data_IF_913411412825
#
_entry.id   IF_913411412825
#
_cell.length_a   1.000
_cell.length_b   1.000
_cell.length_c   1.000
_cell.angle_alpha   90.00
_cell.angle_beta   90.00
_cell.angle_gamma   90.00
#
_symmetry.space_group_name_H-M   'P 1'
#
loop_
_entity.id
_entity.type
_entity.pdbx_description
1 polymer ?
#
# COMPACT_ATOMS: atom_id res chain seq x y z
N UNK A 1 -36.95 -64.16 -31.73
CA UNK A 1 -35.64 -64.49 -32.58
C UNK A 1 -34.40 -64.35 -31.70
N UNK A 2 -34.19 -65.21 -30.52
CA UNK A 2 -32.49 -65.75 -30.69
C UNK A 2 -31.51 -65.01 -31.00
N UNK A 3 -30.64 -65.10 -29.84
CA UNK A 3 -30.21 -66.02 -29.36
C UNK A 3 -29.08 -65.39 -28.40
N UNK A 4 -28.82 -66.12 -27.30
CA UNK A 4 -27.31 -66.38 -26.70
C UNK A 4 -26.24 -65.54 -26.56
N UNK A 5 -25.65 -64.96 -25.53
CA UNK A 5 -24.22 -64.86 -24.85
C UNK A 5 -23.12 -65.99 -25.11
N UNK A 6 -21.95 -66.17 -24.51
CA UNK A 6 -20.76 -66.14 -25.25
C UNK A 6 -20.03 -67.33 -25.24
N UNK A 7 -18.34 -67.35 -25.01
CA UNK A 7 -17.72 -67.28 -23.92
C UNK A 7 -15.85 -66.81 -24.03
N UNK A 8 -15.56 -66.60 -22.91
CA UNK A 8 -14.23 -66.33 -22.60
C UNK A 8 -12.71 -66.76 -23.41
N UNK A 9 -11.76 -66.15 -22.76
CA UNK A 9 -10.47 -66.74 -22.61
C UNK A 9 -9.52 -67.08 -23.72
N UNK A 10 -8.27 -66.22 -23.57
CA UNK A 10 -6.85 -66.51 -22.74
C UNK A 10 -5.82 -65.46 -22.97
N UNK A 11 -5.15 -65.75 -21.73
CA UNK A 11 -3.92 -65.37 -21.44
C UNK A 11 -3.14 -65.17 -22.21
N UNK A 12 -1.75 -64.24 -22.11
CA UNK A 12 -0.33 -64.66 -22.23
C UNK A 12 0.43 -63.56 -21.44
N UNK A 13 1.08 -63.66 -20.38
CA UNK A 13 2.39 -62.94 -19.91
C UNK A 13 3.46 -62.50 -20.54
N UNK A 14 3.97 -61.51 -20.23
CA UNK A 14 5.68 -61.24 -19.58
C UNK A 14 5.68 -60.23 -19.44
N UNK A 15 6.57 -60.04 -17.77
CA UNK A 15 7.42 -58.56 -17.03
C UNK A 15 8.74 -58.92 -17.47
N UNK A 16 9.60 -57.81 -17.50
CA UNK A 16 10.43 -57.37 -17.23
C UNK A 16 11.37 -55.98 -17.63
N UNK A 17 11.25 -55.38 -16.35
CA UNK A 17 12.94 -54.75 -15.29
C UNK A 17 13.67 -53.67 -16.10
N UNK A 18 13.76 -52.57 -16.15
CA UNK A 18 15.31 -51.77 -16.10
C UNK A 18 14.46 -50.45 -15.39
N UNK A 19 15.64 -50.15 -14.45
CA UNK A 19 16.07 -48.93 -13.92
C UNK A 19 17.47 -49.62 -13.53
N UNK A 20 17.90 -48.56 -13.28
CA UNK A 20 18.65 -47.20 -13.20
C UNK A 20 19.14 -46.14 -13.96
N UNK A 21 19.42 -44.83 -14.00
CA UNK A 21 20.60 -43.85 -13.78
C UNK A 21 19.86 -42.55 -13.75
N UNK A 22 19.72 -41.89 -12.83
CA UNK A 22 20.95 -41.21 -11.65
C UNK A 22 21.28 -39.90 -12.46
N UNK A 23 21.21 -39.07 -11.79
CA UNK A 23 21.11 -37.51 -12.44
C UNK A 23 20.58 -36.69 -11.69
N UNK A 24 21.01 -36.16 -9.90
CA UNK A 24 20.58 -35.26 -9.48
C UNK A 24 21.81 -34.53 -8.24
N UNK A 25 22.34 -33.47 -7.92
CA UNK A 25 21.78 -32.21 -8.46
C UNK A 25 22.94 -31.07 -9.05
N UNK A 26 22.47 -29.99 -9.58
CA UNK A 26 23.72 -28.91 -9.97
C UNK A 26 23.28 -28.26 -10.77
N UNK A 27 22.36 -27.65 -11.00
CA UNK A 27 22.28 -26.09 -11.35
C UNK A 27 22.63 -25.15 -10.59
N UNK A 28 24.02 -24.96 -11.01
CA UNK A 28 24.75 -23.82 -10.05
C UNK A 28 23.49 -22.84 -10.31
N UNK A 29 23.27 -22.15 -9.12
CA UNK A 29 22.64 -20.40 -8.97
C UNK A 29 24.49 -19.82 -9.23
N UNK A 30 24.87 -19.43 -9.92
CA UNK A 30 25.76 -17.85 -10.21
C UNK A 30 25.17 -17.16 -9.26
N UNK A 31 26.37 -16.63 -8.74
CA UNK A 31 25.77 -15.48 -7.67
C UNK A 31 24.79 -14.70 -8.55
N UNK A 32 24.12 -14.01 -7.83
CA UNK A 32 22.79 -13.35 -7.58
C UNK A 32 23.73 -12.21 -7.41
N UNK A 33 23.74 -11.37 -8.51
CA UNK A 33 24.64 -10.10 -8.52
C UNK A 33 23.96 -8.88 -7.11
N UNK A 34 24.97 -9.31 -6.61
CA UNK A 34 25.03 -7.88 -5.07
C UNK A 34 24.50 -6.33 -5.55
N UNK A 35 24.50 -6.38 -5.99
CA UNK A 35 23.85 -5.04 -7.17
C UNK A 35 21.99 -5.34 -6.61
N UNK A 36 21.22 -4.33 -5.74
CA UNK A 36 20.20 -4.02 -5.75
C UNK A 36 19.82 -4.61 -4.26
N UNK A 37 20.03 -4.48 -3.16
CA UNK A 37 19.45 -4.78 -1.86
C UNK A 37 19.23 -2.81 -1.17
N UNK A 38 18.16 -2.42 -1.65
CA UNK A 38 17.87 -0.83 -1.26
C UNK A 38 18.74 -0.84 0.60
N UNK A 39 18.14 0.65 0.62
CA UNK A 39 18.64 0.80 2.22
C UNK A 39 18.21 -0.09 3.00
N UNK A 40 19.20 -0.52 4.10
CA UNK A 40 18.51 -1.36 5.53
C UNK A 40 17.25 -0.69 6.07
N UNK A 41 17.41 0.50 6.05
CA UNK A 41 16.49 1.01 6.55
C UNK A 41 16.56 2.64 5.61
N UNK A 42 14.45 2.68 4.95
CA UNK A 42 14.26 4.03 4.21
C UNK A 42 13.86 5.10 4.62
N UNK A 43 14.64 6.63 4.37
CA UNK A 43 14.53 7.74 5.39
C UNK A 43 14.47 8.30 4.21
N UNK A 44 14.12 9.93 4.23
CA UNK A 44 13.67 10.89 3.87
C UNK A 44 14.75 11.28 2.68
N UNK A 45 16.18 11.20 3.09
CA UNK A 45 17.50 11.18 1.73
C UNK A 45 17.29 10.32 0.94
N UNK A 46 16.71 9.04 1.57
CA UNK A 46 16.93 7.47 0.23
C UNK A 46 15.35 7.88 -0.76
N UNK A 47 14.21 8.73 -0.35
CA UNK A 47 13.62 9.13 -1.34
C UNK A 47 14.20 9.93 -2.26
N UNK A 48 14.58 11.26 -2.23
CA UNK A 48 15.41 12.14 -2.89
C UNK A 48 16.73 11.29 -3.78
N UNK A 49 17.69 10.22 -3.52
CA UNK A 49 18.46 10.08 -3.93
C UNK A 49 17.79 8.62 -4.95
N UNK A 50 15.97 8.01 -4.87
CA UNK A 50 15.82 7.55 -5.57
C UNK A 50 15.39 8.46 -6.83
N UNK A 51 14.58 9.03 -6.62
CA UNK A 51 14.20 10.35 -8.12
C UNK A 51 15.49 10.62 -8.33
N UNK A 52 16.69 11.15 -8.12
CA UNK A 52 18.09 11.08 -8.66
C UNK A 52 18.68 9.88 -9.82
N UNK A 53 17.93 8.99 -8.99
CA UNK A 53 18.27 7.47 -9.82
C UNK A 53 17.40 6.86 -10.81
N UNK A 54 16.18 7.73 -11.04
CA UNK A 54 15.24 7.35 -11.53
C UNK A 54 15.03 6.07 -10.98
N UNK A 55 15.16 5.51 -9.98
CA UNK A 55 14.55 4.34 -9.21
C UNK A 55 13.00 4.32 -8.40
N UNK A 56 11.91 3.85 -9.45
CA UNK A 56 10.58 4.17 -8.46
C UNK A 56 10.44 3.82 -7.53
N UNK A 57 9.71 4.55 -6.75
CA UNK A 57 9.24 4.06 -5.56
C UNK A 57 8.12 3.17 -4.55
N UNK A 58 7.83 2.49 -4.29
CA UNK A 58 6.64 1.53 -3.82
C UNK A 58 6.28 1.91 -2.66
N UNK A 59 4.93 2.48 -2.71
CA UNK A 59 4.04 2.26 -1.40
C UNK A 59 2.53 1.82 -1.51
N UNK A 60 2.71 1.56 0.02
CA UNK A 60 1.24 0.59 0.21
C UNK A 60 0.79 1.27 1.46
N UNK A 61 -0.54 0.94 1.49
CA UNK A 61 -1.56 1.55 2.96
C UNK A 61 -1.22 0.14 3.87
N UNK A 62 -0.84 0.63 4.97
CA UNK A 62 -1.07 -0.51 5.85
C UNK A 62 -1.43 -0.12 7.59
N UNK A 63 -2.38 -0.86 8.15
CA UNK A 63 -3.16 -0.24 9.13
C UNK A 63 -3.13 -0.99 10.41
N UNK A 64 -2.32 -2.34 10.58
CA UNK A 64 -1.89 -3.28 11.17
C UNK A 64 -0.53 -3.78 11.01
N UNK A 65 -0.04 -4.78 12.38
CA UNK A 65 1.44 -5.81 12.51
C UNK A 65 1.46 -6.83 11.30
N UNK A 66 0.46 -7.17 11.21
CA UNK A 66 0.52 -8.57 10.33
C UNK A 66 0.71 -8.44 8.98
N UNK A 67 0.02 -7.29 8.43
CA UNK A 67 0.16 -6.75 7.61
C UNK A 67 1.57 -5.58 6.56
N UNK A 68 1.62 -4.78 7.74
CA UNK A 68 2.91 -4.16 7.78
C UNK A 68 4.14 -5.27 7.84
N UNK A 69 4.43 -6.28 8.64
CA UNK A 69 5.51 -7.06 8.55
C UNK A 69 5.68 -7.83 7.22
N UNK A 70 4.74 -8.00 6.64
CA UNK A 70 4.81 -9.00 4.81
C UNK A 70 5.37 -8.27 3.96
N UNK A 71 4.89 -6.93 4.51
CA UNK A 71 4.85 -5.73 2.95
C UNK A 71 6.44 -5.20 3.42
N UNK A 72 6.83 -5.09 4.83
CA UNK A 72 8.06 -4.23 4.80
C UNK A 72 9.13 -5.76 4.40
N UNK A 73 9.46 -7.14 4.52
CA UNK A 73 9.69 -7.54 4.43
C UNK A 73 9.49 -8.14 2.89
N UNK A 74 8.49 -7.99 1.64
CA UNK A 74 8.72 -7.98 0.74
C UNK A 74 9.27 -6.46 -0.29
N UNK A 75 9.82 -6.03 0.70
CA UNK A 75 10.48 -4.75 0.34
C UNK A 75 9.88 -3.75 0.20
N UNK A 76 8.76 -3.14 0.41
CA UNK A 76 8.32 -2.02 0.05
C UNK A 76 8.81 -0.93 0.90
N UNK A 77 9.12 0.25 -0.39
CA UNK A 77 9.77 1.33 1.00
C UNK A 77 8.96 2.55 1.67
N UNK A 78 7.75 2.90 1.26
CA UNK A 78 6.52 3.48 2.11
C UNK A 78 5.61 3.01 2.33
N UNK A 79 5.43 2.66 3.91
CA UNK A 79 4.12 2.26 4.31
C UNK A 79 3.09 3.44 5.01
N UNK A 80 1.91 3.28 4.59
CA UNK A 80 1.43 4.82 4.81
C UNK A 80 -0.20 3.81 5.20
N UNK A 81 0.36 4.92 6.53
CA UNK A 81 -0.73 4.17 7.62
C UNK A 81 -2.19 6.24 7.32
N UNK A 82 -2.74 5.68 6.25
CA UNK A 82 -3.85 6.29 5.86
C UNK A 82 -5.08 6.39 6.44
N UNK A 83 -5.65 7.68 6.21
CA UNK A 83 -7.11 8.29 6.85
C UNK A 83 -8.07 7.07 6.19
N UNK A 84 -7.94 6.54 4.83
CA UNK A 84 -8.67 5.76 4.12
C UNK A 84 -8.56 4.30 5.33
N UNK A 85 -8.31 4.47 6.16
CA UNK A 85 -8.79 3.37 7.45
C UNK A 85 -9.96 3.05 7.37
N UNK A 86 -10.66 4.77 7.64
CA UNK A 86 -11.80 4.87 7.78
C UNK A 86 -13.04 4.26 6.99
N UNK A 87 -13.11 4.24 5.50
CA UNK A 87 -13.65 3.24 4.61
C UNK A 87 -13.37 1.61 4.72
N UNK A 88 -11.72 1.61 4.90
CA UNK A 88 -11.75 0.28 4.33
C UNK A 88 -11.44 -0.83 5.72
N UNK A 89 -11.76 -0.57 7.23
CA UNK A 89 -11.50 -0.75 8.23
C UNK A 89 -12.59 -0.70 9.07
N UNK A 90 -12.70 0.53 9.24
CA UNK A 90 -13.97 0.81 10.02
C UNK A 90 -15.16 1.25 9.68
N UNK A 91 -15.45 1.04 8.55
CA UNK A 91 -16.91 0.94 7.61
C UNK A 91 -17.69 2.41 7.92
N UNK A 92 -16.45 3.36 7.92
CA UNK A 92 -17.26 4.92 7.34
C UNK A 92 -17.19 4.76 6.62
N UNK A 93 -18.47 5.63 5.69
CA UNK A 93 -18.92 6.01 4.33
C UNK A 93 -17.76 6.70 3.37
N UNK A 94 -16.59 7.66 4.59
CA UNK A 94 -15.64 8.66 3.71
C UNK A 94 -15.01 8.68 4.85
N UNK A 95 -13.64 9.16 4.60
CA UNK A 95 -12.80 9.60 5.64
C UNK A 95 -12.95 10.31 6.82
N UNK A 96 -14.22 11.45 6.07
CA UNK A 96 -14.04 12.76 6.92
C UNK A 96 -14.59 12.37 8.84
N UNK A 97 -14.94 11.31 9.09
CA UNK A 97 -15.04 10.99 10.94
C UNK A 97 -14.05 10.56 11.37
N UNK A 98 -12.75 9.82 10.24
CA UNK A 98 -11.54 9.56 10.84
C UNK A 98 -10.86 10.47 12.11
N UNK A 99 -10.56 10.35 13.30
CA UNK A 99 -9.97 11.31 14.03
C UNK A 99 -8.77 10.77 14.50
N UNK A 100 -7.69 11.71 15.21
CA UNK A 100 -6.24 11.55 15.35
C UNK A 100 -6.23 10.45 16.22
N UNK A 101 -7.25 9.87 17.15
CA UNK A 101 -6.75 9.06 18.21
C UNK A 101 -7.24 7.19 17.37
N UNK A 102 -8.12 7.75 16.45
CA UNK A 102 -8.38 6.58 15.53
C UNK A 102 -7.10 5.72 14.43
N UNK A 103 -5.76 7.16 14.47
CA UNK A 103 -5.32 6.56 13.48
C UNK A 103 -3.90 6.00 14.61
N UNK A 104 -3.89 6.81 15.45
CA UNK A 104 -2.69 6.41 16.86
C UNK A 104 -2.60 5.01 16.78
N UNK A 105 -3.43 3.94 16.89
CA UNK A 105 -3.20 2.81 17.52
C UNK A 105 -2.88 1.53 16.26
N UNK A 106 -3.50 2.21 15.06
CA UNK A 106 -2.84 1.85 13.95
C UNK A 106 -1.66 1.63 13.54
N UNK A 107 -0.98 3.20 13.57
CA UNK A 107 0.26 4.06 13.57
C UNK A 107 1.36 3.00 14.20
N UNK A 108 0.88 3.11 15.25
CA UNK A 108 2.10 2.33 16.64
C UNK A 108 1.90 0.70 15.93
N UNK A 109 0.70 0.15 15.55
CA UNK A 109 1.33 -1.21 14.95
C UNK A 109 2.13 -1.50 14.22
N UNK A 110 1.78 -0.45 13.09
CA UNK A 110 3.13 -0.41 12.17
C UNK A 110 4.11 -0.38 12.19
N UNK A 111 4.32 1.32 12.78
CA UNK A 111 5.31 1.77 12.87
C UNK A 111 6.53 0.62 14.06
N UNK A 112 6.23 -0.30 15.11
CA UNK A 112 6.73 -1.27 15.86
C UNK A 112 6.94 -2.05 15.22
N UNK A 113 6.77 -2.51 13.34
CA UNK A 113 6.68 -3.61 12.85
C UNK A 113 7.65 -3.68 11.54
N UNK A 114 7.55 -2.18 10.88
CA UNK A 114 8.47 -1.84 10.23
C UNK A 114 9.90 -1.98 10.48
N UNK A 115 10.65 -2.81 9.84
CA UNK A 115 12.45 -2.73 10.21
C UNK A 115 12.53 -1.79 8.99
N UNK A 116 12.49 -2.12 7.66
CA UNK A 116 13.14 -1.36 6.85
C UNK A 116 12.16 0.06 6.11
N UNK A 117 10.93 0.19 6.10
CA UNK A 117 9.98 0.90 4.98
C UNK A 117 9.77 2.18 5.88
N UNK A 118 9.74 3.53 5.51
CA UNK A 118 9.37 4.72 5.84
C UNK A 118 7.44 4.43 6.07
N UNK A 119 7.68 4.53 7.16
CA UNK A 119 6.00 4.30 8.60
C UNK A 119 5.66 6.21 8.15
N UNK A 120 4.68 6.81 6.86
CA UNK A 120 4.02 7.70 7.02
C UNK A 120 2.77 7.80 7.46
N UNK A 121 2.09 8.62 8.12
CA UNK A 121 0.59 8.91 8.90
C UNK A 121 0.09 9.80 8.51
N UNK A 122 -0.66 9.57 7.85
CA UNK A 122 -1.94 10.50 7.49
C UNK A 122 -2.50 11.58 8.96
N UNK A 123 -2.47 12.72 8.54
CA UNK A 123 -3.13 13.57 9.35
C UNK A 123 -4.66 13.73 9.02
N UNK A 124 -5.43 13.47 9.80
CA UNK A 124 -7.19 13.30 9.47
C UNK A 124 -8.10 14.64 9.45
N UNK A 125 -8.96 14.81 8.32
CA UNK A 125 -9.44 15.87 8.68
C UNK A 125 -9.92 16.63 9.80
N UNK A 126 -9.93 17.93 9.65
CA UNK A 126 -10.08 18.93 11.08
C UNK A 126 -9.13 18.37 12.07
N UNK A 127 -7.76 18.16 11.59
CA UNK A 127 -6.71 18.16 12.41
C UNK A 127 -5.52 19.17 12.16
N UNK A 128 -5.92 19.75 10.98
CA UNK A 128 -4.41 20.44 10.49
C UNK A 128 -4.96 21.75 10.03
N UNK A 129 -6.02 22.13 9.36
CA UNK A 129 -6.53 23.30 8.82
C UNK A 129 -6.97 24.49 9.12
N UNK A 130 -6.97 24.44 10.39
CA UNK A 130 -7.65 25.33 11.26
C UNK A 130 -6.19 26.13 11.32
N UNK A 131 -4.68 25.69 11.77
CA UNK A 131 -3.62 26.46 11.78
C UNK A 131 -2.14 25.55 11.72
N UNK A 132 -0.92 26.46 11.50
CA UNK A 132 0.01 25.71 11.51
C UNK A 132 0.35 25.13 12.89
N UNK A 133 -0.52 25.55 14.11
CA UNK A 133 -0.36 24.96 15.57
C UNK A 133 -0.76 24.23 15.49
N UNK A 134 -2.09 23.65 15.60
CA UNK A 134 -2.98 23.09 15.75
C UNK A 134 -1.70 21.93 14.39
N UNK A 135 -1.76 21.77 13.15
CA UNK A 135 -1.04 20.70 12.64
C UNK A 135 0.09 20.25 13.22
N UNK A 136 1.00 20.87 13.89
CA UNK A 136 2.25 20.95 14.43
C UNK A 136 1.42 19.94 15.58
N UNK A 137 0.57 19.84 16.43
CA UNK A 137 0.09 19.53 17.91
C UNK A 137 -0.03 18.28 17.57
N UNK A 138 -1.18 17.74 16.21
CA UNK A 138 -1.15 16.10 15.64
C UNK A 138 -0.71 15.68 15.18
N UNK A 139 0.50 16.03 14.17
CA UNK A 139 1.73 15.38 14.36
C UNK A 139 2.70 15.22 15.05
N UNK A 140 3.14 15.72 16.14
CA UNK A 140 3.40 15.78 16.82
C UNK A 140 3.28 14.23 17.87
N UNK A 141 1.84 14.49 17.85
CA UNK A 141 1.12 13.05 18.47
C UNK A 141 1.45 12.01 17.82
N UNK A 142 1.16 11.94 16.12
CA UNK A 142 1.95 10.70 15.47
C UNK A 142 3.14 10.26 15.44
N UNK A 143 4.75 10.92 15.85
CA UNK A 143 5.69 10.81 15.83
C UNK A 143 5.66 10.24 17.41
N UNK A 144 4.90 10.92 18.31
CA UNK A 144 5.29 10.62 19.90
C UNK A 144 4.93 9.71 20.42
N UNK A 145 3.36 9.45 20.23
CA UNK A 145 2.69 8.67 20.68
C UNK A 145 2.52 7.36 19.93
N UNK A 146 2.69 7.57 18.57
CA UNK A 146 2.69 6.60 17.44
C UNK A 146 3.62 5.77 16.71
N UNK A 147 4.90 6.63 16.80
CA UNK A 147 5.45 6.35 16.28
C UNK A 147 6.06 6.83 14.82
N UNK A 148 5.10 7.36 14.27
CA UNK A 148 5.68 7.75 12.48
C UNK A 148 6.60 8.32 12.36
N UNK A 149 7.60 8.20 11.17
CA UNK A 149 8.44 8.88 10.46
C UNK A 149 7.86 10.31 10.05
N UNK A 150 6.73 10.42 9.73
CA UNK A 150 6.39 11.03 8.47
C UNK A 150 4.95 11.91 8.58
N UNK A 151 4.72 12.65 8.16
CA UNK A 151 3.43 12.85 8.23
C UNK A 151 2.29 13.31 6.87
N UNK A 152 1.48 12.51 6.43
CA UNK A 152 1.09 13.22 5.43
C UNK A 152 -0.61 14.00 5.30
N UNK A 153 -0.43 15.60 4.73
CA UNK A 153 -1.99 15.90 5.02
C UNK A 153 -2.54 15.98 3.47
N UNK A 154 -3.22 17.19 3.08
CA UNK A 154 -4.19 16.72 1.90
C UNK A 154 -4.37 19.01 1.73
N UNK A 155 -3.83 19.48 1.13
CA UNK A 155 -4.01 20.86 0.15
C UNK A 155 -2.70 21.48 -0.57
N UNK A 156 -3.19 22.27 -1.03
CA UNK A 156 -2.26 23.24 -2.06
C UNK A 156 -0.89 24.29 -1.07
N UNK A 157 -0.71 25.41 -2.01
CA UNK A 157 -0.20 26.53 -1.29
C UNK A 157 -0.62 26.98 0.01
N UNK A 158 -1.76 27.21 -0.05
CA UNK A 158 -2.36 27.82 0.96
C UNK A 158 -2.35 26.71 2.40
N UNK A 159 -1.85 25.73 2.65
CA UNK A 159 -1.19 24.85 3.64
C UNK A 159 0.86 24.75 4.04
N UNK A 160 1.39 25.67 2.96
CA UNK A 160 2.63 26.26 2.61
C UNK A 160 3.15 26.60 4.33
N UNK A 161 2.66 27.40 4.94
CA UNK A 161 2.88 27.92 6.29
C UNK A 161 2.52 26.24 7.18
N UNK A 162 1.87 25.66 7.06
CA UNK A 162 1.74 24.61 7.58
C UNK A 162 3.02 23.69 7.42
N UNK A 163 3.14 23.20 6.12
CA UNK A 163 4.50 22.25 5.65
C UNK A 163 5.92 22.93 6.53
N UNK A 164 5.87 24.51 6.46
CA UNK A 164 7.18 25.02 6.65
C UNK A 164 7.37 25.31 8.36
N UNK A 165 6.67 24.70 8.85
CA UNK A 165 6.60 25.14 10.57
C UNK A 165 6.81 23.58 10.88
N UNK A 166 6.03 22.26 10.62
CA UNK A 166 5.87 20.98 10.48
C UNK A 166 7.90 20.87 10.25
N UNK A 167 8.58 21.32 9.09
CA UNK A 167 9.62 20.38 8.54
C UNK A 167 10.63 21.92 9.39
N UNK A 168 10.57 23.16 9.96
CA UNK A 168 11.41 23.44 10.85
C UNK A 168 11.93 22.89 11.86
N UNK A 169 10.43 22.32 12.37
CA UNK A 169 10.18 21.07 13.79
C UNK A 169 11.07 19.77 13.82
N UNK A 170 11.50 19.74 12.69
CA UNK A 170 11.86 18.71 11.81
C UNK A 170 11.30 17.28 12.26
N UNK A 171 10.09 17.80 11.12
CA UNK A 171 9.05 16.49 10.91
C UNK A 171 8.90 16.70 9.68
N UNK A 172 9.10 15.87 9.24
CA UNK A 172 8.98 15.27 7.09
C UNK A 172 7.18 15.43 7.53
N UNK A 173 7.00 15.93 5.87
CA UNK A 173 5.62 16.29 5.40
C UNK A 173 5.23 15.60 4.07
N UNK A 174 4.51 14.59 3.75
CA UNK A 174 4.36 14.12 2.45
C UNK A 174 3.12 14.78 1.68
N UNK A 175 2.81 16.26 1.10
CA UNK A 175 2.10 16.55 0.41
C UNK A 175 1.31 16.05 0.05
N UNK A 176 -0.03 16.20 -0.32
CA UNK A 176 -1.06 15.38 -1.45
C UNK A 176 -2.33 16.43 -1.92
N UNK A 177 -1.93 16.29 -3.10
CA UNK A 177 -2.66 17.12 -4.10
C UNK A 177 -3.56 16.38 -4.99
N UNK A 178 -4.11 16.82 -5.71
CA UNK A 178 -4.79 16.06 -6.83
C UNK A 178 -6.74 16.13 -6.30
N UNK A 179 -6.78 15.29 -6.35
CA UNK A 179 -8.73 14.86 -5.90
C UNK A 179 -7.64 14.21 -4.08
N UNK A 180 -7.81 15.23 -3.56
CA UNK A 180 -8.24 14.63 -1.51
C UNK A 180 -9.67 14.77 -1.32
N UNK A 181 -9.15 13.73 -0.69
CA UNK A 181 -10.85 12.84 0.03
C UNK A 181 -11.34 13.18 1.55
N UNK A 182 -10.50 14.32 1.82
CA UNK A 182 -11.38 14.94 2.71
C UNK A 182 -12.06 16.30 2.41
N UNK A 183 -11.88 16.66 1.26
CA UNK A 183 -12.76 17.63 0.67
C UNK A 183 -13.43 17.05 -0.31
N UNK A 184 -14.37 15.51 -0.10
CA UNK A 184 -15.52 15.57 -0.81
C UNK A 184 -16.59 15.82 -1.41
N UNK A 185 -16.54 17.11 0.22
CA UNK A 185 -18.25 17.54 0.18
C UNK A 185 -18.07 18.96 -0.66
N UNK A 186 -16.90 19.21 -0.72
CA UNK A 186 -16.42 20.28 -2.00
C UNK A 186 -16.27 20.21 -2.98
N UNK A 187 -15.63 18.78 -3.37
CA UNK A 187 -15.12 18.52 -5.00
C UNK A 187 -16.72 18.06 -5.50
N UNK A 188 -18.03 17.33 -4.87
CA UNK A 188 -18.94 16.73 -5.20
C UNK A 188 -18.72 15.08 -5.87
N UNK A 189 -17.87 14.77 -4.75
CA UNK A 189 -17.11 13.08 -4.70
C UNK A 189 -15.99 13.40 -6.04
N UNK A 190 -15.57 11.40 -5.86
CA UNK A 190 -14.17 11.01 -6.04
C UNK A 190 -14.33 11.84 -8.13
N UNK A 191 -14.01 12.76 -8.19
CA UNK A 191 -13.53 13.64 -9.52
C UNK A 191 -12.23 13.94 -9.94
N UNK A 192 -11.49 13.58 -10.81
CA UNK A 192 -10.31 13.83 -11.68
C UNK A 192 -9.96 15.43 -11.44
N UNK A 193 -8.60 15.74 -10.83
CA UNK A 193 -8.42 16.92 -10.57
C UNK A 193 -7.42 17.46 -11.94
N UNK A 194 -7.29 18.61 -12.10
CA UNK A 194 -6.29 19.15 -12.96
C UNK A 194 -6.61 19.36 -14.31
N UNK A 195 -7.91 19.14 -14.67
CA UNK A 195 -8.02 19.15 -16.18
C UNK A 195 -8.50 20.33 -16.92
N UNK A 196 -7.76 20.95 -17.87
CA UNK A 196 -7.76 21.90 -17.87
C UNK A 196 -6.54 23.13 -18.04
N UNK A 197 -5.83 23.80 -19.03
CA UNK A 197 -4.56 24.15 -18.62
C UNK A 197 -4.64 25.28 -17.45
N UNK A 198 -5.86 25.91 -16.89
CA UNK A 198 -5.66 26.58 -15.59
C UNK A 198 -5.57 25.94 -14.54
N UNK A 199 -6.30 24.83 -14.32
CA UNK A 199 -6.17 23.78 -13.16
C UNK A 199 -4.85 23.14 -13.02
N UNK A 200 -4.69 22.77 -14.51
CA UNK A 200 -2.85 21.90 -14.58
C UNK A 200 -1.83 23.16 -14.15
N UNK A 201 -1.88 24.16 -14.28
CA UNK A 201 -0.79 25.19 -13.71
C UNK A 201 -1.24 25.38 -12.18
N UNK A 202 -2.70 25.62 -11.89
CA UNK A 202 -2.65 25.69 -10.34
C UNK A 202 -2.29 24.25 -9.93
N UNK A 203 -1.97 23.24 -10.39
CA UNK A 203 -1.57 21.93 -9.58
C UNK A 203 0.01 22.06 -9.86
N UNK A 204 0.37 22.41 -10.57
CA UNK A 204 1.82 22.99 -10.64
C UNK A 204 2.16 24.19 -9.78
N UNK A 205 1.53 25.06 -9.23
CA UNK A 205 1.60 26.24 -8.14
C UNK A 205 1.69 25.29 -6.99
N UNK A 206 1.07 24.90 -6.76
CA UNK A 206 0.53 24.21 -5.35
C UNK A 206 1.85 22.78 -4.80
N UNK A 207 2.24 22.61 -6.16
CA UNK A 207 3.45 21.48 -5.77
C UNK A 207 4.58 21.85 -5.65
N UNK A 208 4.72 23.54 -5.96
CA UNK A 208 6.08 23.90 -5.96
C UNK A 208 6.08 24.84 -4.72
N UNK A 209 5.17 25.11 -4.66
CA UNK A 209 4.82 25.73 -3.01
C UNK A 209 4.71 25.00 -1.81
N UNK A 210 4.47 23.49 -2.12
CA UNK A 210 4.92 22.71 -1.01
C UNK A 210 6.09 22.17 -0.84
N UNK A 211 6.78 22.27 -1.95
CA UNK A 211 8.50 21.57 -2.30
C UNK A 211 9.17 22.81 -1.69
N UNK A 212 8.89 23.73 -1.62
CA UNK A 212 9.55 25.35 -1.32
C UNK A 212 9.17 25.31 0.12
N UNK A 213 8.27 25.07 0.45
CA UNK A 213 7.75 24.94 2.02
C UNK A 213 8.35 23.68 2.91
N UNK A 214 9.23 22.88 1.94
CA UNK A 214 9.76 21.72 2.97
C UNK A 214 9.49 20.18 2.78
N UNK A 215 8.32 20.25 1.90
CA UNK A 215 7.64 18.81 1.69
C UNK A 215 8.71 17.69 1.32
N UNK A 216 8.67 16.43 1.42
CA UNK A 216 9.51 16.06 1.59
C UNK A 216 9.25 14.88 0.42
N UNK A 217 8.03 14.71 -0.43
CA UNK A 217 7.45 13.71 -1.25
C UNK A 217 6.08 14.63 -1.59
N UNK A 218 5.54 14.29 -2.89
CA UNK A 218 4.17 14.78 -2.75
C UNK A 218 3.14 13.74 -3.51
N UNK A 219 2.04 13.34 -2.95
CA UNK A 219 1.18 12.43 -3.93
C UNK A 219 0.01 13.14 -4.57
N UNK A 220 0.05 12.25 -5.97
CA UNK A 220 -0.91 13.01 -6.74
C UNK A 220 -1.77 12.11 -6.75
N UNK A 221 -3.26 12.01 -6.48
CA UNK A 221 -4.39 11.51 -6.85
C UNK A 221 -5.21 11.57 -7.87
N UNK A 222 -5.66 10.76 -8.48
CA UNK A 222 -6.95 10.89 -9.74
C UNK A 222 -6.45 12.22 -10.64
N UNK A 223 -5.15 12.54 -10.88
CA UNK A 223 -4.66 13.78 -12.04
C UNK A 223 -4.58 13.28 -13.38
N UNK A 224 -4.46 13.62 -14.51
CA UNK A 224 -4.20 13.41 -16.05
C UNK A 224 -2.79 13.17 -16.00
N UNK A 225 -2.52 12.31 -16.61
CA UNK A 225 -1.23 11.92 -16.69
C UNK A 225 0.12 12.75 -17.04
N UNK A 226 -0.64 13.44 -18.34
CA UNK A 226 0.60 14.62 -18.78
C UNK A 226 0.64 15.92 -17.51
N UNK A 227 -0.40 15.96 -16.84
CA UNK A 227 -0.14 16.81 -15.68
C UNK A 227 0.88 16.73 -14.62
N UNK A 228 0.37 15.41 -13.74
CA UNK A 228 0.96 14.47 -13.06
C UNK A 228 3.08 14.22 -13.89
N UNK A 229 2.93 14.15 -15.10
CA UNK A 229 4.16 13.83 -15.31
C UNK A 229 5.13 15.68 -15.72
N UNK A 230 4.34 16.32 -16.03
CA UNK A 230 4.68 18.11 -15.84
C UNK A 230 5.24 18.15 -14.42
N UNK A 231 4.40 18.06 -13.39
CA UNK A 231 4.48 18.28 -11.93
C UNK A 231 5.66 17.33 -11.43
N UNK A 232 5.58 16.18 -11.86
CA UNK A 232 7.25 15.15 -11.94
C UNK A 232 8.40 15.70 -11.96
N UNK A 233 8.75 16.37 -13.57
CA UNK A 233 9.68 17.08 -14.17
C UNK A 233 9.79 18.39 -13.59
N UNK A 234 9.25 19.43 -12.70
CA UNK A 234 9.63 20.63 -12.48
C UNK A 234 10.15 19.94 -10.93
N UNK A 235 9.78 19.33 -10.02
CA UNK A 235 9.88 19.03 -8.50
C UNK A 235 10.79 18.14 -8.20
N UNK A 236 11.54 19.15 -7.47
CA UNK A 236 13.13 18.51 -6.63
C UNK A 236 13.00 17.52 -5.91
N UNK A 237 11.38 17.20 -5.50
CA UNK A 237 11.11 16.04 -4.41
C UNK A 237 10.32 14.79 -4.83
N UNK A 238 10.46 13.80 -5.05
CA UNK A 238 9.72 12.32 -5.46
C UNK A 238 8.05 12.81 -5.38
N UNK A 239 7.40 12.85 -6.63
CA UNK A 239 5.83 12.61 -6.61
C UNK A 239 5.63 10.89 -6.38
N UNK A 240 4.80 10.76 -6.27
CA UNK A 240 3.84 9.27 -5.72
C UNK A 240 2.44 9.34 -6.36
N UNK A 241 1.99 8.79 -7.51
CA UNK A 241 0.87 8.97 -8.31
C UNK A 241 -0.14 7.29 -7.39
N UNK A 242 -1.41 8.02 -7.42
CA UNK A 242 -2.43 7.42 -7.52
C UNK A 242 -3.48 7.70 -8.32
N UNK A 243 -3.65 6.21 -9.57
CA UNK A 243 -4.42 6.91 -10.45
C UNK A 243 -3.78 8.45 -11.28
N UNK A 244 -2.48 8.47 -11.39
CA UNK A 244 -1.61 9.72 -11.78
C UNK A 244 -0.73 9.44 -13.01
N UNK A 245 -1.03 7.92 -13.81
CA UNK A 245 -0.07 7.94 -14.60
C UNK A 245 1.17 7.40 -14.29
N UNK A 246 1.73 6.77 -15.43
CA UNK A 246 3.32 5.88 -14.54
C UNK A 246 4.22 7.13 -14.84
N UNK A 247 4.28 8.23 -15.46
CA UNK A 247 4.97 9.47 -15.50
C UNK A 247 5.63 10.12 -13.65
N UNK A 248 5.52 9.34 -12.87
CA UNK A 248 5.69 9.70 -11.57
C UNK A 248 6.85 9.13 -11.23
N UNK A 249 7.66 9.46 -10.41
CA UNK A 249 8.89 9.23 -9.30
C UNK A 249 8.72 7.59 -8.54
N UNK A 250 7.01 7.21 -8.33
CA UNK A 250 6.32 6.12 -7.39
C UNK A 250 4.94 6.09 -7.37
N UNK A 251 4.62 4.75 -6.80
CA UNK A 251 2.76 4.67 -6.86
C UNK A 251 3.06 4.35 -5.33
N UNK A 252 1.08 4.59 -5.18
CA UNK A 252 0.40 4.51 -4.14
C UNK A 252 -0.62 3.36 -4.27
N UNK A 253 -0.61 2.79 -3.67
CA UNK A 253 -2.43 1.76 -3.44
C UNK A 253 -2.36 1.40 -2.70
N UNK A 254 -4.00 1.43 -2.05
CA UNK A 254 -4.68 1.08 -1.36
C UNK A 254 -4.96 -0.68 -1.04
N UNK A 255 -3.84 -1.71 0.10
CA UNK A 255 -3.47 -2.39 0.17
C UNK A 255 -4.70 -3.63 -0.08
N UNK A 256 -6.20 -3.26 0.05
CA UNK A 256 -7.02 -4.27 0.31
C UNK A 256 -7.40 -3.92 -1.79
N UNK A 257 -7.39 -2.90 -2.29
CA UNK A 257 -7.45 -3.05 -3.54
C UNK A 257 -6.67 -3.78 -4.31
N UNK A 258 -5.19 -3.45 -3.91
CA UNK A 258 -4.05 -4.21 -4.65
C UNK A 258 -4.38 -5.60 -4.04
N UNK A 259 -4.80 -5.58 -3.26
CA UNK A 259 -4.68 -7.57 -2.98
C UNK A 259 -6.22 -8.26 -3.16
N UNK A 260 -7.16 -7.51 -4.10
CA UNK A 260 -8.32 -8.12 -4.22
C UNK A 260 -8.78 -8.59 -2.68
N UNK A 261 -9.22 -7.80 -1.85
CA UNK A 261 -9.56 -8.76 -0.69
C UNK A 261 -11.21 -8.43 -1.08
N UNK A 262 -11.89 -7.52 -1.55
CA UNK A 262 -12.94 -7.34 -1.88
C UNK A 262 -13.30 -7.36 -3.72
N UNK A 263 -14.88 -7.70 -3.91
CA UNK A 263 -15.03 -7.65 -5.29
C UNK A 263 -14.97 -5.98 -5.63
N UNK A 264 -15.37 -5.25 -5.25
CA UNK A 264 -14.99 -3.69 -5.60
C UNK A 264 -13.41 -3.67 -5.52
N UNK A 265 -13.18 -2.84 -6.58
CA UNK A 265 -11.76 -1.85 -6.99
C UNK A 265 -11.87 -0.72 -7.92
N UNK A 266 -11.43 0.38 -7.38
CA UNK A 266 -11.69 1.51 -8.29
C UNK A 266 -10.45 1.41 -9.45
N UNK A 267 -11.25 2.03 -10.85
CA UNK A 267 -10.20 1.80 -12.21
C UNK A 267 -8.85 1.78 -12.63
N UNK A 268 -8.35 2.53 -11.58
CA UNK A 268 -7.23 2.95 -11.69
C UNK A 268 -6.05 1.82 -10.60
N UNK A 269 -6.42 0.90 -9.83
CA UNK A 269 -6.26 0.39 -9.28
C UNK A 269 -6.38 -1.38 -10.30
N UNK A 270 -5.01 -2.26 -10.19
CA UNK A 270 -4.92 -3.09 -10.31
C UNK A 270 -4.50 -4.41 -9.36
N UNK A 271 -5.39 -5.04 -9.78
CA UNK A 271 -5.32 -6.39 -8.41
C UNK A 271 -3.83 -7.34 -8.56
N UNK A 272 -3.34 -7.25 -8.03
CA UNK A 272 -1.96 -8.22 -7.83
C UNK A 272 -2.53 -9.73 -7.13
N UNK A 273 -3.42 -10.13 -6.72
CA UNK A 273 -3.73 -11.18 -5.90
C UNK A 273 -5.64 -11.47 -5.63
N UNK A 274 -6.02 -12.12 -5.51
CA UNK A 274 -7.51 -12.63 -5.23
C UNK A 274 -7.68 -13.07 -3.30
N UNK A 275 -6.61 -12.32 -2.63
CA UNK A 275 -6.75 -12.77 -1.41
C UNK A 275 -8.49 -12.87 -0.41
N UNK A 276 -8.93 -12.40 -0.57
CA UNK A 276 -10.38 -12.05 0.01
C UNK A 276 -10.92 -13.71 -0.48
N UNK A 277 -10.78 -13.98 -2.02
CA UNK A 277 -11.39 -15.06 -2.13
C UNK A 277 -10.72 -16.34 -1.69
N UNK A 278 -9.47 -16.34 -1.28
CA UNK A 278 -9.03 -17.45 -0.19
C UNK A 278 -9.20 -17.27 1.16
N UNK A 279 -9.47 -15.83 1.32
CA UNK A 279 -9.71 -16.29 2.65
C UNK A 279 -11.12 -16.39 3.15
N UNK A 280 -11.98 -16.30 2.26
CA UNK A 280 -13.48 -16.66 1.98
C UNK A 280 -13.14 -18.69 2.44
N UNK A 281 -12.41 -18.85 1.06
CA UNK A 281 -12.17 -20.42 1.28
C UNK A 281 -11.87 -20.63 2.42
N UNK A 282 -10.91 -20.53 3.14
CA UNK A 282 -10.05 -20.79 4.49
C UNK A 282 -11.46 -20.69 5.18
N UNK A 283 -12.24 -19.80 5.62
CA UNK A 283 -13.52 -20.01 6.21
C UNK A 283 -13.99 -20.52 5.76
N UNK A 284 -14.98 -20.75 5.05
CA UNK A 284 -15.48 -21.94 5.03
C UNK A 284 -15.10 -23.48 5.11
N UNK A 285 -13.71 -23.85 5.10
CA UNK A 285 -13.16 -24.72 5.15
C UNK A 285 -13.17 -25.27 6.52
N UNK A 286 -12.72 -23.93 7.50
CA UNK A 286 -12.88 -24.22 8.72
C UNK A 286 -13.91 -24.40 9.65
N UNK A 287 -14.94 -23.80 8.88
CA UNK A 287 -16.23 -23.78 9.31
C UNK A 287 -17.27 -25.39 9.00
N UNK A 288 -16.33 -25.90 7.95
CA UNK A 288 -17.10 -27.25 7.73
C UNK A 288 -16.44 -28.31 8.45
N UNK A 289 -15.22 -27.99 8.84
CA UNK A 289 -14.39 -28.73 9.68
C UNK A 289 -14.47 -28.91 11.12
N UNK A 290 -15.37 -27.79 11.77
CA UNK A 290 -15.89 -27.36 13.27
C UNK A 290 -17.52 -28.32 12.95
N UNK A 291 -18.16 -28.06 11.72
CA UNK A 291 -19.39 -29.06 11.83
C UNK A 291 -19.34 -30.11 11.48
N UNK A 292 -18.24 -30.98 10.67
CA UNK A 292 -18.36 -31.86 10.88
C UNK A 292 -17.58 -33.29 11.56
N UNK A 293 -16.92 -32.02 12.75
CA UNK A 293 -16.20 -32.61 13.97
C UNK A 293 -14.45 -33.18 13.85
N UNK A 294 -14.22 -32.98 12.22
CA UNK A 294 -13.10 -33.26 12.02
C UNK A 294 -12.03 -32.44 12.58
N UNK A 295 -12.18 -31.21 13.27
CA UNK A 295 -11.52 -30.08 13.52
C UNK A 295 -11.87 -29.82 15.15
N UNK A 296 -11.24 -29.67 16.64
CA UNK A 296 -9.92 -29.85 16.10
C UNK A 296 -9.83 -31.73 16.39
N UNK A 297 -8.75 -32.21 15.99
CA UNK A 297 -8.30 -33.37 15.37
C UNK A 297 -7.43 -34.15 16.96
N UNK A 298 -7.31 -35.11 16.85
CA UNK A 298 -6.03 -35.59 18.22
C UNK A 298 -4.70 -34.70 18.40
N UNK A 299 -4.38 -34.80 17.17
CA UNK A 299 -2.60 -33.58 17.01
C UNK A 299 -2.97 -32.43 17.61
N UNK A 300 -4.48 -31.69 17.83
CA UNK A 300 -4.56 -30.01 18.14
C UNK A 300 -5.33 -30.80 19.87
N UNK A 301 -5.06 -31.69 20.45
CA UNK A 301 -5.50 -32.06 21.87
C UNK A 301 -4.36 -32.29 22.48
N UNK A 302 -4.63 -30.78 23.63
CA UNK A 302 -3.48 -31.23 25.14
C UNK A 302 -4.32 -32.47 26.22
N UNK A 303 -2.81 -33.56 26.13
CA UNK A 303 -3.10 -34.59 27.34
C UNK A 303 -3.24 -33.49 28.65
N UNK A 304 -3.74 -34.27 29.31
CA UNK A 304 -3.64 -34.03 30.98
C UNK A 304 -2.50 -34.50 31.71
#
# INVERSE_FOLDING_TARGET
MSSSVPPEQRAASTAATGTPSGGDPSVAAGPASEQARGPRKVRVHHLRQAKERGEPLTMLTAYDAVTARIFDEAGIDILLVGDSIGDNMHAHPTTIPVTVDDMIPAVRAVARTAQRALVVADLPFGSYEASPAQCHASAVRMLKEAGAHAVKFEGGEHLAEHVRLLTRSGIPVVGHLGFTPQAENLLGGKRVQGRGHEAADRLVADALALADAGAVAVVLEMVPGPVAARVTEVLPIPTIGIGAGPEVDGQVLVWTDMAGMTSWSPRFARRFGEVGAELASATRAYARAVRDRSFPAAEHVYES
#
